data_IF_747567167877
#
_entry.id   IF_747567167877
#
_cell.length_a   1.000
_cell.length_b   1.000
_cell.length_c   1.000
_cell.angle_alpha   90.00
_cell.angle_beta   90.00
_cell.angle_gamma   90.00
#
_symmetry.space_group_name_H-M   'P 1'
#
loop_
_entity.id
_entity.type
_entity.pdbx_description
1 polymer ?
#
# COMPACT_ATOMS: atom_id res chain seq x y z
N UNK A 1 -7.71 -24.99 10.98
CA UNK A 1 -8.66 -24.35 9.84
C UNK A 1 -7.49 -24.65 9.12
N UNK A 2 -8.07 -24.64 7.97
CA UNK A 2 -6.73 -24.48 6.81
C UNK A 2 -7.52 -23.11 5.88
N UNK A 3 -6.15 -22.25 5.74
CA UNK A 3 -6.89 -20.81 4.84
C UNK A 3 -5.91 -20.59 3.78
N UNK A 4 -6.50 -20.32 2.30
CA UNK A 4 -6.08 -20.02 1.43
C UNK A 4 -5.33 -17.85 1.40
N UNK A 5 -4.49 -17.84 1.19
CA UNK A 5 -4.33 -16.55 1.08
C UNK A 5 -4.12 -16.40 -0.78
N UNK A 6 -4.66 -15.46 -1.65
CA UNK A 6 -4.43 -15.44 -2.83
C UNK A 6 -3.99 -14.08 -3.09
N UNK A 7 -3.35 -13.63 -3.38
CA UNK A 7 -2.64 -12.25 -3.72
C UNK A 7 -1.57 -12.32 -5.39
N UNK A 8 -1.73 -11.04 -4.98
CA UNK A 8 -0.40 -10.79 -7.01
C UNK A 8 -0.26 -9.42 -7.39
N UNK A 9 1.08 -9.15 -8.02
CA UNK A 9 1.13 -8.30 -8.73
C UNK A 9 1.88 -7.04 -8.26
N UNK A 10 1.79 -6.50 -6.68
CA UNK A 10 2.11 -5.77 -6.00
C UNK A 10 2.17 -5.58 -4.46
N UNK A 11 3.32 -5.36 -3.97
CA UNK A 11 3.42 -5.28 -2.24
C UNK A 11 2.01 -4.81 -1.54
N UNK A 12 1.48 -3.99 -2.27
CA UNK A 12 0.21 -3.39 -2.10
C UNK A 12 -1.35 -4.41 -1.88
N UNK A 13 -1.24 -5.45 -2.42
CA UNK A 13 -2.21 -6.52 -2.44
C UNK A 13 -1.40 -7.57 -1.15
N UNK A 14 -0.12 -7.76 -1.53
CA UNK A 14 0.69 -9.32 -0.46
C UNK A 14 0.64 -8.82 0.99
N UNK A 15 1.15 -7.74 1.69
CA UNK A 15 1.41 -7.06 2.91
C UNK A 15 -0.15 -6.92 3.72
N UNK A 16 -1.42 -7.00 3.13
CA UNK A 16 -2.19 -7.11 3.60
C UNK A 16 -2.79 -8.25 3.87
N UNK A 17 -2.42 -9.13 3.11
CA UNK A 17 -2.61 -10.85 3.15
C UNK A 17 -1.67 -11.14 4.32
N UNK A 18 0.11 -10.81 4.46
CA UNK A 18 0.54 -11.13 5.21
C UNK A 18 0.14 -10.91 6.62
N UNK A 19 -0.39 -9.34 6.87
CA UNK A 19 -1.00 -9.17 8.32
C UNK A 19 -1.78 -9.56 8.67
N UNK A 20 -3.07 -10.11 7.90
CA UNK A 20 -4.03 -10.91 8.41
C UNK A 20 -3.50 -12.80 8.59
N UNK A 21 -2.75 -12.94 8.01
CA UNK A 21 -1.69 -14.25 8.09
C UNK A 21 -1.18 -14.52 9.42
N UNK A 22 -0.74 -13.35 9.64
CA UNK A 22 0.12 -13.44 11.04
C UNK A 22 -0.71 -13.20 12.25
N UNK A 23 -1.52 -12.50 11.96
CA UNK A 23 -3.16 -12.16 13.20
C UNK A 23 -3.69 -13.60 13.22
N UNK A 24 -4.06 -14.09 12.21
CA UNK A 24 -4.31 -15.25 12.64
C UNK A 24 -3.93 -16.63 13.08
N UNK A 25 -2.68 -16.59 13.08
CA UNK A 25 -1.52 -17.74 13.67
C UNK A 25 -1.54 -17.01 15.05
N UNK A 26 -1.20 -15.82 15.55
CA UNK A 26 -1.49 -15.81 16.50
C UNK A 26 -2.59 -15.85 17.24
N UNK A 27 -3.94 -15.66 16.79
CA UNK A 27 -4.95 -16.21 17.76
C UNK A 27 -4.97 -17.65 17.60
N UNK A 28 -4.73 -18.60 16.63
CA UNK A 28 -4.75 -20.08 16.39
C UNK A 28 -3.27 -20.75 16.09
N UNK A 29 -2.69 -21.21 16.50
CA UNK A 29 -1.34 -21.25 15.89
C UNK A 29 -1.78 -22.93 15.18
N UNK A 30 -2.40 -23.68 15.27
CA UNK A 30 -2.71 -25.18 14.45
C UNK A 30 -3.55 -24.60 13.10
N UNK A 31 -3.94 -22.63 12.99
CA UNK A 31 -4.34 -22.61 11.51
C UNK A 31 -3.32 -22.97 10.65
N UNK A 32 -3.50 -23.96 9.32
CA UNK A 32 -2.54 -24.12 8.22
C UNK A 32 -2.53 -22.63 7.15
N UNK A 33 -1.70 -22.22 6.85
CA UNK A 33 -2.03 -21.06 6.11
C UNK A 33 -1.49 -21.49 4.98
N UNK A 34 -1.75 -21.39 3.49
CA UNK A 34 -1.06 -21.49 2.02
C UNK A 34 -1.22 -20.16 1.38
N UNK A 35 -0.70 -19.57 0.45
CA UNK A 35 -0.29 -18.73 -0.41
C UNK A 35 -0.40 -19.00 -1.86
N UNK A 36 -0.72 -18.40 -2.41
CA UNK A 36 -1.22 -18.80 -3.99
C UNK A 36 -1.07 -17.19 -4.65
N UNK A 37 -0.29 -17.05 -5.91
CA UNK A 37 -0.05 -16.13 -6.53
C UNK A 37 -0.01 -16.60 -7.81
N UNK A 38 0.59 -15.93 -8.99
CA UNK A 38 1.32 -15.95 -10.43
C UNK A 38 2.97 -16.58 -10.40
N UNK A 39 3.27 -17.16 -11.44
CA UNK A 39 4.29 -17.98 -11.46
C UNK A 39 5.14 -16.69 -11.41
N UNK A 40 4.94 -15.96 -12.39
CA UNK A 40 6.47 -14.76 -12.04
C UNK A 40 5.72 -13.39 -11.63
N UNK A 41 5.68 -13.08 -10.14
CA UNK A 41 5.22 -12.04 -9.28
C UNK A 41 6.06 -11.64 -8.35
N UNK A 42 5.87 -10.46 -7.78
CA UNK A 42 6.75 -10.12 -6.51
C UNK A 42 6.47 -10.96 -5.82
N UNK A 43 5.34 -11.22 -5.55
CA UNK A 43 4.56 -11.88 -4.35
C UNK A 43 5.13 -13.38 -4.02
N UNK A 44 5.76 -13.90 -5.10
CA UNK A 44 6.81 -15.03 -4.86
C UNK A 44 8.01 -14.55 -4.00
N UNK A 45 9.02 -13.89 -4.15
CA UNK A 45 9.90 -13.36 -3.54
C UNK A 45 9.66 -12.74 -2.66
N UNK A 46 8.45 -11.90 -1.73
CA UNK A 46 7.83 -11.43 -0.64
C UNK A 46 7.68 -12.33 0.24
N UNK A 47 6.85 -13.61 -0.24
CA UNK A 47 6.17 -15.07 0.54
C UNK A 47 7.82 -15.61 1.13
N UNK A 48 9.07 -15.86 0.34
CA UNK A 48 9.96 -16.41 0.33
C UNK A 48 10.42 -16.31 1.57
N UNK A 49 10.24 -14.87 2.02
CA UNK A 49 10.91 -14.90 3.33
C UNK A 49 9.90 -15.03 4.25
N UNK A 50 9.20 -15.40 4.09
CA UNK A 50 7.87 -15.71 5.51
C UNK A 50 7.99 -17.55 5.70
N UNK A 51 7.58 -17.59 7.00
CA UNK A 51 6.94 -19.26 7.43
C UNK A 51 6.24 -19.41 6.42
N UNK A 52 5.54 -19.21 5.47
CA UNK A 52 4.45 -20.09 5.00
C UNK A 52 4.60 -20.37 3.53
N UNK A 53 4.00 -21.44 3.27
CA UNK A 53 4.33 -22.56 2.03
C UNK A 53 3.64 -21.63 0.95
N UNK A 54 3.99 -21.31 -0.22
CA UNK A 54 3.68 -20.87 -1.41
C UNK A 54 3.41 -22.21 -2.79
N UNK A 55 2.40 -21.62 -3.45
CA UNK A 55 1.99 -22.37 -4.60
C UNK A 55 1.68 -21.13 -5.56
N UNK A 56 1.73 -21.95 -6.76
CA UNK A 56 1.34 -20.78 -8.19
C UNK A 56 0.17 -21.07 -9.06
N UNK A 57 -0.07 -20.17 -9.65
CA UNK A 57 -1.19 -20.44 -10.71
C UNK A 57 -0.63 -19.83 -12.05
N UNK A 58 -0.84 -20.49 -12.89
CA UNK A 58 -0.75 -20.27 -14.59
C UNK A 58 -1.72 -18.56 -15.00
N UNK A 59 -1.41 -17.62 -14.24
CA UNK A 59 -2.33 -16.68 -15.05
C UNK A 59 -1.53 -15.84 -15.46
N UNK A 60 -2.11 -14.68 -16.48
CA UNK A 60 -1.50 -13.43 -16.94
C UNK A 60 -2.68 -11.98 -17.28
N UNK A 61 -1.94 -11.00 -16.67
CA UNK A 61 -3.05 -9.88 -16.96
C UNK A 61 -3.43 -9.75 -18.02
N UNK A 62 -4.87 -9.24 -17.86
CA UNK A 62 -5.44 -9.22 -19.02
C UNK A 62 -5.25 -7.51 -19.60
N UNK A 63 -5.00 -7.25 -21.28
CA UNK A 63 -4.62 -5.78 -21.48
C UNK A 63 -5.52 -5.28 -22.12
N UNK A 64 -6.26 -4.26 -21.63
CA UNK A 64 -7.58 -3.58 -22.41
C UNK A 64 -7.08 -2.41 -23.73
N UNK A 65 -6.69 -2.81 -23.98
CA UNK A 65 -5.56 -2.15 -25.47
C UNK A 65 -6.37 -3.24 -26.49
N UNK A 66 -6.79 -2.99 -28.08
CA UNK A 66 -7.34 -3.39 -29.00
C UNK A 66 -6.53 -3.57 -30.12
N UNK A 67 -5.09 -3.30 -29.94
CA UNK A 67 -4.24 -3.22 -31.01
C UNK A 67 -3.72 -5.04 -31.08
N UNK A 68 -3.46 -5.00 -32.31
CA UNK A 68 -3.61 -6.79 -33.14
C UNK A 68 -2.54 -7.63 -31.28
N UNK A 69 -1.31 -7.14 -31.27
CA UNK A 69 -0.62 -7.61 -30.34
C UNK A 69 -0.77 -7.78 -29.03
N UNK A 70 -1.52 -6.90 -28.56
CA UNK A 70 -2.81 -7.30 -27.54
C UNK A 70 -3.51 -8.03 -27.42
N UNK A 71 -4.58 -8.26 -28.43
CA UNK A 71 -5.61 -9.30 -29.18
C UNK A 71 -4.86 -10.37 -29.03
N UNK A 72 -3.55 -10.46 -29.59
CA UNK A 72 -2.56 -11.73 -29.61
C UNK A 72 -2.86 -12.40 -28.17
N UNK A 73 -1.79 -11.32 -27.07
CA UNK A 73 -2.07 -11.46 -25.57
C UNK A 73 -3.52 -12.34 -24.93
N UNK A 74 -4.23 -11.59 -25.04
CA UNK A 74 -5.40 -11.16 -24.65
C UNK A 74 -6.12 -13.17 -24.71
N UNK A 75 -5.51 -13.33 -25.98
CA UNK A 75 -6.19 -14.96 -26.54
C UNK A 75 -5.46 -16.16 -25.49
N UNK A 76 -3.56 -15.66 -25.35
CA UNK A 76 -3.26 -16.51 -24.77
C UNK A 76 -3.76 -16.35 -23.23
N UNK A 77 -4.21 -15.16 -22.79
CA UNK A 77 -4.64 -15.14 -21.36
C UNK A 77 -6.23 -15.78 -20.96
N UNK A 78 -7.01 -15.97 -21.93
CA UNK A 78 -8.02 -16.94 -22.19
C UNK A 78 -7.59 -18.33 -21.94
N UNK A 79 -6.59 -18.83 -22.78
CA UNK A 79 -6.40 -20.39 -22.62
C UNK A 79 -5.65 -20.79 -21.14
N UNK A 80 -4.91 -19.25 -20.87
CA UNK A 80 -4.49 -19.94 -19.32
C UNK A 80 -5.33 -19.52 -18.62
N UNK A 81 -6.62 -18.83 -18.61
CA UNK A 81 -7.64 -18.96 -17.46
C UNK A 81 -7.83 -20.39 -17.30
N UNK A 82 -7.94 -21.27 -18.67
CA UNK A 82 -8.41 -22.96 -18.68
C UNK A 82 -7.80 -23.40 -17.81
N UNK A 83 -6.00 -23.04 -18.19
CA UNK A 83 -5.10 -23.73 -17.10
C UNK A 83 -4.99 -23.25 -15.66
N UNK A 84 -5.39 -22.23 -15.37
CA UNK A 84 -5.23 -21.27 -14.00
C UNK A 84 -6.49 -22.19 -13.08
N UNK A 85 -7.69 -22.54 -14.50
CA UNK A 85 -8.42 -23.45 -13.21
C UNK A 85 -8.48 -25.00 -12.97
N UNK A 86 -7.77 -25.81 -14.07
CA UNK A 86 -7.35 -26.82 -13.31
C UNK A 86 -6.41 -26.99 -11.66
N UNK A 87 -4.99 -25.78 -11.87
CA UNK A 87 -3.79 -25.70 -11.10
C UNK A 87 -4.66 -25.47 -9.63
N UNK A 88 -5.66 -24.04 -9.54
CA UNK A 88 -6.72 -23.96 -8.62
C UNK A 88 -7.30 -24.94 -8.20
N UNK A 89 -8.37 -25.87 -9.13
CA UNK A 89 -9.00 -26.81 -8.50
C UNK A 89 -7.68 -27.72 -8.05
N UNK A 90 -6.99 -28.82 -8.48
CA UNK A 90 -5.93 -29.24 -7.82
C UNK A 90 -5.09 -28.77 -6.47
N UNK A 91 -4.66 -27.51 -6.47
CA UNK A 91 -4.55 -26.73 -4.92
C UNK A 91 -5.73 -26.95 -4.05
N UNK A 92 -6.64 -26.68 -4.10
CA UNK A 92 -8.56 -26.89 -3.86
C UNK A 92 -8.51 -27.82 -2.87
N UNK A 93 -7.97 -29.11 -3.99
CA UNK A 93 -8.46 -30.65 -3.59
C UNK A 93 -6.97 -31.39 -2.73
N UNK A 94 -5.71 -30.90 -3.05
CA UNK A 94 -4.70 -31.15 -2.20
C UNK A 94 -4.67 -30.24 -0.97
N UNK A 95 -5.50 -29.15 -0.76
CA UNK A 95 -5.65 -28.51 0.78
C UNK A 95 -6.42 -28.43 1.50
N UNK A 96 -7.87 -28.21 0.97
CA UNK A 96 -8.99 -28.60 1.32
C UNK A 96 -9.04 -27.65 2.51
N UNK A 97 -9.08 -25.92 1.69
CA UNK A 97 -9.22 -25.19 2.59
C UNK A 97 -10.53 -24.81 3.13
N UNK A 98 -10.71 -24.55 4.64
CA UNK A 98 -12.11 -23.89 5.08
C UNK A 98 -12.44 -22.27 4.79
N UNK A 99 -11.08 -21.64 4.37
CA UNK A 99 -11.80 -20.60 4.23
C UNK A 99 -10.44 -19.73 2.79
N UNK A 100 -11.19 -19.32 2.00
CA UNK A 100 -10.02 -18.24 0.82
C UNK A 100 -10.16 -16.93 1.04
N UNK A 101 -9.21 -16.17 1.38
CA UNK A 101 -8.89 -14.64 1.04
C UNK A 101 -8.03 -14.24 -0.26
N UNK A 102 -8.76 -13.37 -0.65
CA UNK A 102 -8.22 -12.77 -1.97
C UNK A 102 -7.83 -11.34 -2.01
N UNK A 103 -6.80 -10.58 -1.99
CA UNK A 103 -6.27 -9.59 -1.44
C UNK A 103 -5.90 -8.63 -2.64
N UNK A 104 -6.04 -9.12 -3.78
CA UNK A 104 -6.13 -8.67 -5.17
C UNK A 104 -4.72 -9.42 -6.00
N UNK A 105 -5.32 -8.20 -7.34
CA UNK A 105 -4.38 -8.89 -8.64
C UNK A 105 -5.04 -9.82 -8.80
N UNK A 106 -4.14 -10.18 -9.92
CA UNK A 106 -4.75 -11.06 -11.52
C UNK A 106 -4.88 -12.86 -10.82
N UNK A 107 -3.86 -13.52 -10.07
CA UNK A 107 -4.10 -14.44 -9.68
C UNK A 107 -5.00 -14.78 -8.31
N UNK A 108 -5.68 -13.89 -7.95
CA UNK A 108 -6.89 -14.20 -6.84
C UNK A 108 -8.08 -14.45 -7.70
N UNK A 109 -8.15 -14.15 -9.10
CA UNK A 109 -9.69 -14.53 -9.62
C UNK A 109 -9.81 -16.09 -9.44
N UNK A 110 -8.92 -16.83 -10.42
CA UNK A 110 -8.99 -18.44 -9.79
C UNK A 110 -9.56 -18.83 -8.89
N UNK A 111 -8.58 -18.39 -7.82
CA UNK A 111 -8.45 -19.10 -6.68
C UNK A 111 -9.73 -18.96 -5.77
N UNK A 112 -10.47 -17.62 -5.78
CA UNK A 112 -11.54 -16.80 -5.11
C UNK A 112 -12.70 -18.05 -5.82
N UNK A 113 -12.56 -17.71 -7.21
CA UNK A 113 -13.68 -18.15 -7.85
C UNK A 113 -14.51 -19.54 -7.84
N UNK A 114 -13.34 -20.22 -8.20
CA UNK A 114 -13.78 -21.80 -8.21
C UNK A 114 -13.40 -22.34 -6.81
N UNK A 115 -13.13 -21.64 -5.81
CA UNK A 115 -13.50 -21.97 -4.43
C UNK A 115 -14.66 -21.70 -4.04
N UNK A 116 -14.99 -20.37 -4.25
CA UNK A 116 -16.51 -20.21 -4.13
C UNK A 116 -17.78 -20.66 -4.80
N UNK A 117 -17.39 -21.46 -6.31
CA UNK A 117 -18.23 -22.26 -6.87
C UNK A 117 -18.61 -23.53 -6.65
N UNK A 118 -17.10 -24.03 -5.46
CA UNK A 118 -17.66 -25.20 -4.85
C UNK A 118 -18.20 -25.36 -2.96
N UNK A 119 -18.71 -23.96 -2.67
CA UNK A 119 -19.18 -23.81 -1.53
C UNK A 119 -17.99 -23.35 -0.16
N UNK A 120 -16.70 -23.33 -0.48
CA UNK A 120 -15.65 -22.75 -0.22
C UNK A 120 -16.38 -21.44 0.54
N UNK A 121 -16.48 -20.72 1.86
CA UNK A 121 -16.39 -19.32 2.47
C UNK A 121 -15.47 -18.62 1.35
N UNK A 122 -15.60 -17.70 1.26
CA UNK A 122 -14.50 -16.68 0.39
C UNK A 122 -15.11 -15.34 0.57
N UNK A 123 -13.55 -14.27 0.75
CA UNK A 123 -13.75 -12.80 0.89
C UNK A 123 -12.25 -12.47 -0.35
N UNK A 124 -13.14 -11.31 -0.48
CA UNK A 124 -11.86 -10.41 -1.54
C UNK A 124 -11.69 -9.25 -0.52
N UNK A 125 -10.46 -8.72 -0.61
CA UNK A 125 -10.00 -7.19 0.07
C UNK A 125 -9.58 -6.01 -0.80
N UNK A 126 -9.93 -5.00 -1.16
CA UNK A 126 -9.58 -3.85 -2.16
C UNK A 126 -9.59 -2.82 -1.10
N UNK A 127 -8.31 -2.76 -1.14
CA UNK A 127 -7.63 -1.51 -0.30
C UNK A 127 -7.41 -0.44 -1.13
N UNK A 128 -7.85 -0.05 -2.28
CA UNK A 128 -7.98 1.19 -3.16
C UNK A 128 -9.39 1.52 -3.21
N UNK A 129 -9.47 2.73 -3.27
CA UNK A 129 -10.47 3.67 -3.33
C UNK A 129 -12.01 3.12 -4.21
N UNK A 130 -10.97 2.78 -5.42
CA UNK A 130 -11.75 2.59 -6.49
C UNK A 130 -11.11 1.25 -6.78
N UNK A 131 -12.07 0.13 -6.67
CA UNK A 131 -11.98 -1.31 -7.55
C UNK A 131 -11.09 -1.75 -8.52
N UNK A 132 -10.14 -2.72 -7.91
CA UNK A 132 -9.15 -3.09 -9.17
C UNK A 132 -10.57 -3.75 -10.23
N UNK A 133 -9.80 -4.19 -11.14
CA UNK A 133 -10.54 -5.55 -11.89
C UNK A 133 -10.94 -6.72 -11.84
N UNK A 134 -9.89 -7.12 -10.75
CA UNK A 134 -10.17 -8.37 -10.31
C UNK A 134 -11.37 -8.56 -9.11
N UNK A 135 -11.26 -7.84 -8.05
CA UNK A 135 -12.00 -7.41 -7.33
C UNK A 135 -13.60 -7.12 -7.71
N UNK A 136 -13.90 -6.22 -8.71
CA UNK A 136 -14.64 -6.45 -9.56
C UNK A 136 -15.26 -7.56 -10.04
N UNK A 137 -15.02 -8.37 -10.92
CA UNK A 137 -15.00 -9.36 -11.51
C UNK A 137 -15.31 -10.58 -10.34
N UNK A 138 -14.73 -10.48 -9.44
CA UNK A 138 -15.18 -11.11 -8.05
C UNK A 138 -16.50 -10.98 -7.15
N UNK A 139 -17.16 -9.78 -7.32
CA UNK A 139 -18.03 -9.14 -6.82
C UNK A 139 -19.23 -10.44 -6.73
N UNK A 140 -19.30 -11.41 -7.66
CA UNK A 140 -21.08 -12.12 -7.94
C UNK A 140 -20.02 -13.96 -7.66
N UNK A 141 -18.66 -13.55 -7.37
CA UNK A 141 -17.86 -14.99 -6.78
C UNK A 141 -17.31 -14.89 -5.42
N UNK A 142 -17.80 -13.66 -4.74
CA UNK A 142 -17.14 -14.15 -3.38
C UNK A 142 -18.32 -13.85 -2.57
N UNK A 143 -18.37 -14.49 -1.08
CA UNK A 143 -19.66 -13.70 0.14
C UNK A 143 -19.51 -12.53 0.83
N UNK A 144 -18.21 -11.91 0.97
CA UNK A 144 -17.96 -11.05 1.35
C UNK A 144 -16.65 -10.34 0.46
N UNK A 145 -17.02 -8.99 0.80
CA UNK A 145 -16.25 -7.80 0.04
C UNK A 145 -15.97 -6.76 1.07
N UNK A 146 -14.17 -6.62 1.28
CA UNK A 146 -13.68 -5.91 2.33
C UNK A 146 -13.02 -4.79 1.74
N UNK A 147 -13.41 -3.58 2.25
CA UNK A 147 -12.70 -2.76 1.00
C UNK A 147 -11.95 -1.56 2.94
N UNK A 148 -11.01 -1.08 2.04
CA UNK A 148 -10.09 -0.08 2.82
C UNK A 148 -10.68 1.15 3.07
N UNK A 149 -11.90 1.75 2.15
CA UNK A 149 -12.80 3.21 2.39
C UNK A 149 -13.95 2.76 1.72
N UNK A 150 -14.77 3.55 2.36
CA UNK A 150 -16.40 3.85 2.80
C UNK A 150 -16.58 4.24 1.01
N UNK A 151 -16.09 4.93 0.50
CA UNK A 151 -16.10 5.48 -0.82
C UNK A 151 -15.97 4.04 -1.66
N UNK A 152 -15.09 2.97 -1.89
CA UNK A 152 -15.20 1.90 -2.48
C UNK A 152 -17.04 1.60 -2.80
N UNK A 153 -17.64 1.43 -1.65
CA UNK A 153 -18.79 0.92 -1.83
C UNK A 153 -19.83 0.77 -3.14
N UNK A 154 -19.70 2.22 -3.46
CA UNK A 154 -20.24 3.17 -4.68
C UNK A 154 -20.17 2.09 -6.01
N UNK A 155 -19.15 1.10 -6.03
CA UNK A 155 -18.24 0.76 -7.35
C UNK A 155 -19.13 -0.38 -6.99
N UNK A 156 -19.78 -1.05 -5.97
CA UNK A 156 -20.04 -2.59 -6.12
C UNK A 156 -21.78 -2.58 -6.15
N UNK A 157 -22.36 -3.86 -6.91
CA UNK A 157 -23.90 -3.76 -6.96
C UNK A 157 -24.65 -4.88 -6.10
N UNK A 158 -23.91 -5.58 -5.10
CA UNK A 158 -24.29 -6.12 -3.56
C UNK A 158 -23.02 -5.86 -2.72
N UNK A 159 -23.98 -4.37 -2.53
CA UNK A 159 -23.31 -3.60 -1.23
C UNK A 159 -23.83 -3.63 0.32
N UNK A 160 -25.04 -5.20 -0.18
CA UNK A 160 -24.78 -6.08 1.17
C UNK A 160 -23.84 -6.77 1.47
N UNK A 161 -22.85 -7.53 0.45
CA UNK A 161 -21.66 -8.21 0.60
C UNK A 161 -20.48 -7.56 1.24
N UNK A 162 -20.59 -5.64 0.86
CA UNK A 162 -19.73 -4.84 1.26
C UNK A 162 -19.16 -4.20 2.47
N UNK A 163 -18.20 -4.38 2.99
CA UNK A 163 -18.18 -4.61 4.87
C UNK A 163 -16.47 -3.94 4.53
N UNK A 164 -16.66 -2.57 5.11
CA UNK A 164 -15.64 -1.41 5.40
C UNK A 164 -14.89 -1.84 6.86
N UNK A 165 -13.78 -2.37 6.10
CA UNK A 165 -12.68 -3.08 7.43
C UNK A 165 -11.54 -2.10 7.29
N UNK A 166 -11.15 -1.22 6.40
CA UNK A 166 -10.06 -0.63 5.90
C UNK A 166 -8.92 -1.40 5.71
N UNK A 167 -7.71 -1.00 5.78
CA UNK A 167 -6.57 -2.08 5.11
C UNK A 167 -5.77 -2.37 6.25
N UNK A 168 -5.21 -3.52 6.44
CA UNK A 168 -4.41 -3.87 7.76
C UNK A 168 -3.16 -3.10 7.59
N UNK A 169 -2.85 -2.66 8.63
CA UNK A 169 -1.50 -1.98 9.03
C UNK A 169 -0.85 -2.63 10.15
N UNK A 170 0.28 -2.89 10.07
CA UNK A 170 1.40 -3.55 11.17
C UNK A 170 1.01 -3.02 11.93
N UNK A 171 1.13 -3.80 13.29
CA UNK A 171 1.12 -3.69 14.75
C UNK A 171 2.18 -3.25 15.35
N UNK A 172 3.35 -2.93 14.41
CA UNK A 172 4.35 -2.29 15.31
C UNK A 172 4.17 -0.62 15.09
N UNK A 173 3.54 -0.17 13.93
CA UNK A 173 3.31 1.40 13.88
C UNK A 173 2.52 1.95 14.90
N UNK A 174 1.88 1.01 15.75
CA UNK A 174 1.59 1.71 17.12
C UNK A 174 2.13 1.36 18.57
N UNK A 175 3.28 1.14 18.62
CA UNK A 175 3.98 0.58 19.93
C UNK A 175 4.50 1.48 20.82
N UNK A 176 4.40 2.80 19.86
CA UNK A 176 5.26 3.99 20.50
C UNK A 176 4.72 4.89 20.33
N UNK A 177 4.45 6.36 21.46
CA UNK A 177 4.21 7.29 20.60
C UNK A 177 4.79 8.26 19.99
N UNK A 178 4.43 9.41 19.48
CA UNK A 178 5.39 10.54 18.73
C UNK A 178 6.68 10.57 19.15
N UNK A 179 6.36 11.09 20.36
CA UNK A 179 7.62 11.42 21.82
C UNK A 179 8.72 10.45 21.52
N UNK A 180 8.28 9.20 21.24
CA UNK A 180 9.36 8.20 21.86
C UNK A 180 10.22 7.82 20.23
N UNK A 181 9.07 7.79 19.20
CA UNK A 181 9.72 7.49 17.93
C UNK A 181 10.78 8.99 17.62
N UNK A 182 10.64 9.97 17.91
CA UNK A 182 11.19 11.06 17.72
C UNK A 182 13.03 11.08 18.48
N UNK A 183 12.17 10.79 19.83
CA UNK A 183 13.88 10.33 20.62
C UNK A 183 14.82 9.67 20.46
N UNK A 184 13.89 8.24 20.00
CA UNK A 184 14.48 7.33 19.28
C UNK A 184 15.68 7.57 17.97
N UNK A 185 14.32 7.96 17.11
CA UNK A 185 15.76 8.89 15.91
C UNK A 185 16.55 9.97 15.79
N UNK A 186 16.64 10.39 16.69
CA UNK A 186 17.35 11.49 17.56
C UNK A 186 17.10 13.12 16.93
N UNK A 187 15.72 13.78 16.68
CA UNK A 187 15.24 14.16 15.94
C UNK A 187 14.19 15.17 17.30
N UNK A 188 14.18 15.34 18.00
CA UNK A 188 13.54 15.66 19.02
C UNK A 188 14.05 17.34 19.95
N UNK A 189 14.96 18.16 19.14
CA UNK A 189 15.22 19.44 19.23
C UNK A 189 14.22 20.17 18.81
N UNK A 190 12.96 20.17 18.81
CA UNK A 190 12.03 21.09 18.10
C UNK A 190 11.44 21.69 16.99
N UNK A 191 12.68 20.85 16.05
CA UNK A 191 12.13 20.89 14.71
C UNK A 191 11.61 19.80 13.97
N UNK A 192 10.27 20.47 12.76
CA UNK A 192 9.41 19.61 12.83
C UNK A 192 10.27 18.09 12.04
N UNK A 193 9.43 17.14 11.72
CA UNK A 193 10.06 16.46 10.97
C UNK A 193 9.28 15.97 9.49
N UNK A 194 9.99 16.20 8.60
CA UNK A 194 9.50 15.20 7.31
C UNK A 194 9.65 14.36 6.82
N UNK A 195 9.11 13.09 6.54
CA UNK A 195 9.27 12.16 5.97
C UNK A 195 9.07 12.00 4.63
N UNK A 196 10.01 11.58 3.32
CA UNK A 196 9.45 11.58 2.25
C UNK A 196 10.21 10.12 1.11
N UNK A 197 8.83 9.60 0.49
CA UNK A 197 9.59 8.33 -0.18
C UNK A 197 8.50 8.12 -1.70
N UNK A 198 9.05 7.68 -2.82
CA UNK A 198 8.35 7.08 -3.82
C UNK A 198 7.82 5.83 -4.01
N UNK A 199 7.53 5.38 -3.38
CA UNK A 199 7.72 3.85 -2.94
C UNK A 199 8.88 2.93 -3.03
N UNK A 200 9.18 1.82 -2.86
CA UNK A 200 10.26 0.80 -2.37
C UNK A 200 11.07 0.88 -3.69
N UNK A 201 10.83 1.28 -5.11
CA UNK A 201 12.08 1.19 -6.18
C UNK A 201 12.24 2.58 -6.52
N UNK A 202 11.48 3.86 -5.34
CA UNK A 202 11.86 4.98 -5.80
C UNK A 202 11.36 5.13 -7.23
N UNK A 203 11.13 6.71 -7.46
CA UNK A 203 10.97 7.42 -8.51
C UNK A 203 12.05 8.35 -9.22
N UNK A 204 12.53 8.19 -10.45
CA UNK A 204 13.70 9.05 -10.78
C UNK A 204 13.30 10.68 -11.08
N UNK A 205 12.10 10.42 -11.52
CA UNK A 205 11.64 12.36 -11.59
C UNK A 205 11.43 13.10 -10.19
N UNK A 206 10.75 12.01 -9.37
CA UNK A 206 10.19 12.38 -8.06
C UNK A 206 11.93 12.68 -7.05
N UNK A 207 12.56 11.87 -7.44
CA UNK A 207 14.28 11.74 -6.96
C UNK A 207 14.88 13.35 -6.91
N UNK A 208 14.92 13.84 -7.96
CA UNK A 208 15.36 14.78 -8.59
C UNK A 208 14.54 15.94 -8.20
N UNK A 209 13.53 15.93 -7.76
CA UNK A 209 12.51 16.90 -7.70
C UNK A 209 12.88 17.13 -5.66
N UNK A 210 12.67 15.91 -5.35
CA UNK A 210 13.29 15.69 -3.87
C UNK A 210 14.86 16.26 -3.57
N UNK A 211 15.61 16.71 -4.71
CA UNK A 211 16.93 16.99 -4.91
C UNK A 211 16.87 18.89 -4.60
N UNK A 212 16.56 18.91 -5.19
CA UNK A 212 16.24 20.81 -5.13
C UNK A 212 15.56 20.86 -3.97
N UNK A 213 14.84 20.11 -3.49
CA UNK A 213 14.27 20.50 -2.10
C UNK A 213 14.66 20.28 -0.81
N UNK A 214 15.86 19.75 -0.98
CA UNK A 214 16.98 19.10 0.00
C UNK A 214 18.22 20.06 -0.02
N UNK A 215 18.40 20.49 -1.06
CA UNK A 215 19.13 21.90 -1.21
C UNK A 215 18.82 23.04 -0.45
N UNK A 216 17.30 23.32 -0.91
CA UNK A 216 16.03 24.75 -0.25
C UNK A 216 16.19 24.26 1.04
N UNK A 217 16.57 22.67 1.77
CA UNK A 217 15.99 22.67 2.70
C UNK A 217 17.68 22.71 3.69
N UNK A 218 18.98 22.47 3.08
CA UNK A 218 19.99 22.98 3.59
C UNK A 218 20.51 24.37 3.96
N UNK A 219 19.86 25.55 2.87
CA UNK A 219 20.22 26.34 3.00
C UNK A 219 19.29 27.38 4.04
N UNK A 220 18.74 26.47 4.60
CA UNK A 220 17.65 26.91 5.78
C UNK A 220 17.91 26.12 7.17
N UNK A 221 18.32 25.49 6.97
CA UNK A 221 18.22 23.92 7.82
C UNK A 221 16.58 24.16 8.94
N UNK A 222 15.55 24.09 8.20
CA UNK A 222 13.97 24.53 9.20
C UNK A 222 13.72 23.38 9.93
N UNK A 223 13.96 22.13 8.89
CA UNK A 223 13.22 20.68 9.15
C UNK A 223 14.44 19.68 9.62
N UNK A 224 14.10 18.51 10.56
CA UNK A 224 14.84 17.34 9.90
C UNK A 224 14.27 16.73 8.53
N UNK A 225 14.68 16.13 7.94
CA UNK A 225 14.15 15.24 6.90
C UNK A 225 14.77 13.85 6.66
N UNK A 226 13.72 13.20 6.53
CA UNK A 226 14.23 11.74 6.11
C UNK A 226 13.69 10.80 5.00
N UNK A 227 14.30 10.88 3.97
CA UNK A 227 14.16 10.64 2.65
C UNK A 227 15.01 9.06 2.10
N UNK A 228 13.89 8.63 1.21
CA UNK A 228 14.26 7.42 0.98
C UNK A 228 13.87 7.04 -1.03
N UNK A 229 15.40 7.05 -0.82
CA UNK A 229 15.62 7.14 -2.59
C UNK A 229 15.14 5.73 -3.50
N UNK A 230 14.58 4.41 -2.92
CA UNK A 230 14.80 3.54 -3.38
C UNK A 230 15.88 2.83 -4.36
N UNK A 231 15.18 1.94 -5.08
CA UNK A 231 16.73 1.43 -5.81
C UNK A 231 17.67 2.24 -6.87
N UNK A 232 17.28 3.62 -7.00
CA UNK A 232 18.31 4.32 -7.36
C UNK A 232 19.25 4.66 -7.11
N UNK A 233 19.56 3.92 -5.72
CA UNK A 233 20.66 4.07 -4.98
C UNK A 233 20.87 5.71 -4.40
N UNK A 234 21.24 5.79 -3.23
CA UNK A 234 21.73 6.92 -2.08
C UNK A 234 22.83 7.54 -3.19
N UNK A 235 24.12 7.27 -3.60
CA UNK A 235 24.93 8.12 -4.51
C UNK A 235 24.32 8.64 -5.15
N UNK A 236 23.45 8.64 -6.13
CA UNK A 236 22.89 9.44 -7.03
C UNK A 236 22.09 10.62 -6.51
N UNK A 237 21.47 10.48 -5.30
CA UNK A 237 20.95 11.83 -4.92
C UNK A 237 22.08 12.56 -4.50
N UNK A 238 23.12 12.12 -3.75
CA UNK A 238 24.25 12.95 -2.95
C UNK A 238 25.18 13.95 -4.55
N UNK A 239 24.63 13.23 -5.64
CA UNK A 239 25.55 13.72 -7.23
C UNK A 239 24.67 14.37 -7.45
N UNK A 240 23.03 14.45 -7.26
CA UNK A 240 22.31 15.60 -7.82
C UNK A 240 22.07 16.65 -6.68
N UNK A 241 22.21 16.55 -5.39
CA UNK A 241 22.54 17.79 -4.53
C UNK A 241 23.95 18.20 -4.78
N UNK A 242 24.72 17.81 -4.58
CA UNK A 242 26.26 18.27 -5.24
C UNK A 242 25.48 19.09 -6.07
N UNK A 243 25.25 18.93 -7.22
CA UNK A 243 25.42 19.98 -8.47
C UNK A 243 24.17 21.12 -8.40
N UNK A 244 24.11 21.62 -7.31
CA UNK A 244 23.39 22.44 -6.52
C UNK A 244 24.65 23.13 -5.34
N UNK A 245 25.81 22.14 -5.43
CA UNK A 245 26.81 23.36 -4.22
C UNK A 245 26.44 22.78 -3.01
N UNK A 246 25.56 21.95 -2.78
CA UNK A 246 25.64 21.27 -1.09
C UNK A 246 26.22 20.00 -1.23
N UNK A 247 26.99 19.74 0.26
CA UNK A 247 27.09 18.50 0.52
C UNK A 247 26.40 18.03 1.80
N UNK A 248 25.34 17.00 1.35
CA UNK A 248 24.32 15.96 2.51
C UNK A 248 25.43 15.72 3.73
N UNK A 249 26.69 15.51 3.35
CA UNK A 249 27.48 15.33 4.96
C UNK A 249 27.53 16.25 5.94
N UNK A 250 27.56 17.57 5.26
CA UNK A 250 27.67 18.95 5.79
C UNK A 250 26.21 19.07 6.82
N UNK A 251 24.97 18.23 6.57
CA UNK A 251 23.40 18.92 6.98
C UNK A 251 23.04 17.36 7.59
N UNK A 252 23.28 17.27 8.99
CA UNK A 252 23.24 16.26 9.71
C UNK A 252 21.24 15.92 9.83
N UNK A 253 20.70 17.24 9.31
CA UNK A 253 19.54 17.19 9.64
C UNK A 253 18.57 16.58 8.29
N UNK A 254 18.93 16.26 6.80
CA UNK A 254 18.75 15.88 6.07
C UNK A 254 19.62 13.98 5.43
N UNK A 255 18.71 13.34 6.05
CA UNK A 255 18.98 11.83 6.53
C UNK A 255 18.51 11.10 5.29
N UNK A 256 19.33 10.94 3.93
CA UNK A 256 18.99 10.15 2.80
C UNK A 256 19.33 8.83 3.20
N UNK A 257 18.94 7.85 2.43
CA UNK A 257 18.32 6.13 3.37
C UNK A 257 18.40 5.64 1.53
N UNK A 258 18.59 4.50 1.26
CA UNK A 258 18.52 4.18 0.18
C UNK A 258 16.79 3.26 0.76
N UNK A 259 16.57 2.63 1.75
CA UNK A 259 15.48 1.89 1.91
C UNK A 259 15.26 2.54 3.46
N UNK A 260 14.06 2.51 3.57
CA UNK A 260 13.58 2.99 5.69
C UNK A 260 13.03 1.72 5.79
N UNK A 261 13.98 0.87 6.52
CA UNK A 261 13.32 -0.77 7.20
C UNK A 261 12.49 -0.32 8.48
N UNK A 262 13.13 0.70 9.10
CA UNK A 262 12.42 1.15 10.46
C UNK A 262 11.02 2.31 10.30
N UNK A 263 10.38 1.79 8.96
CA UNK A 263 9.19 2.95 8.52
C UNK A 263 8.70 3.18 9.89
N UNK A 264 7.89 2.15 10.62
CA UNK A 264 6.83 2.15 11.82
C UNK A 264 7.38 3.54 12.53
N UNK A 265 8.70 3.39 13.28
CA UNK A 265 9.33 4.93 13.94
C UNK A 265 8.93 6.03 13.14
N UNK A 266 9.73 5.63 12.16
CA UNK A 266 9.58 6.94 11.33
C UNK A 266 8.43 7.73 10.98
N UNK A 267 7.54 7.19 10.64
CA UNK A 267 6.37 7.54 10.37
C UNK A 267 5.71 8.17 11.35
N UNK A 268 5.56 7.56 12.85
CA UNK A 268 5.29 7.60 13.98
C UNK A 268 5.93 9.17 14.28
N UNK A 269 7.29 9.29 14.02
CA UNK A 269 7.80 10.60 14.46
C UNK A 269 7.57 11.91 13.64
N UNK A 270 7.03 12.14 12.62
CA UNK A 270 6.95 12.37 11.31
C UNK A 270 5.67 13.50 11.94
N UNK A 271 5.96 14.95 11.23
CA UNK A 271 4.88 15.57 11.26
C UNK A 271 4.58 16.16 10.22
N UNK A 272 4.99 15.56 9.35
CA UNK A 272 4.60 15.74 7.61
C UNK A 272 4.82 15.01 6.56
N UNK A 273 4.40 13.72 6.01
CA UNK A 273 4.94 12.65 5.07
C UNK A 273 4.41 13.21 3.21
N UNK A 274 5.30 13.42 2.82
CA UNK A 274 5.23 13.48 1.11
C UNK A 274 5.69 12.20 0.64
N UNK A 275 4.77 11.66 -0.35
CA UNK A 275 4.83 10.29 -0.73
C UNK A 275 3.53 10.42 -2.33
N UNK A 276 3.89 9.33 -2.51
CA UNK A 276 2.57 8.69 -3.21
C UNK A 276 2.05 8.11 -2.58
N UNK A 277 0.63 7.81 -3.51
CA UNK A 277 -0.94 8.15 -2.75
C UNK A 277 -1.05 6.12 -2.98
N UNK A 278 -0.62 5.46 -2.75
CA UNK A 278 -0.45 4.24 -2.93
C UNK A 278 -1.48 3.46 -1.52
N UNK A 279 -2.38 3.06 -1.62
CA UNK A 279 -3.24 2.24 -0.48
C UNK A 279 -2.70 2.09 0.61
N UNK A 280 -2.03 1.28 0.68
CA UNK A 280 -1.17 0.51 1.89
C UNK A 280 -0.55 1.85 2.46
N UNK A 281 0.12 2.88 2.21
CA UNK A 281 0.48 3.83 2.64
C UNK A 281 -0.50 4.84 3.50
N UNK A 282 -1.60 4.95 2.46
CA UNK A 282 -2.67 5.73 2.63
C UNK A 282 -3.33 5.68 4.28
N UNK A 283 -3.69 4.06 4.30
CA UNK A 283 -3.64 3.49 5.51
C UNK A 283 -2.99 3.83 6.53
N UNK A 284 -1.55 3.67 6.43
CA UNK A 284 -0.54 3.85 7.67
C UNK A 284 -0.64 5.57 7.91
N UNK A 285 -0.59 5.76 6.87
CA UNK A 285 -1.09 7.69 7.23
C UNK A 285 -2.33 7.66 8.10
N UNK A 286 -3.32 7.32 7.76
CA UNK A 286 -4.50 7.46 7.96
C UNK A 286 -4.73 6.90 9.47
N UNK A 287 -4.31 5.35 9.76
CA UNK A 287 -4.55 5.32 10.82
C UNK A 287 -3.51 5.52 11.80
N UNK A 288 -2.53 6.23 11.63
CA UNK A 288 -1.60 7.36 12.97
C UNK A 288 -1.84 9.01 13.04
N UNK A 289 -2.77 8.99 12.05
CA UNK A 289 -3.48 11.05 11.57
C UNK A 289 -2.38 11.54 11.08
N UNK A 290 -1.28 11.15 10.59
CA UNK A 290 -0.07 11.63 9.68
C UNK A 290 -0.78 12.65 8.82
N UNK A 291 -0.57 13.98 8.76
CA UNK A 291 -1.03 15.10 8.34
C UNK A 291 0.69 14.76 6.43
N UNK A 292 0.13 14.84 5.08
CA UNK A 292 0.59 14.33 4.23
C UNK A 292 0.42 15.31 2.89
N UNK A 293 1.62 15.45 2.34
CA UNK A 293 1.41 15.99 1.08
C UNK A 293 1.81 15.11 0.02
N UNK A 294 0.36 14.47 -0.88
CA UNK A 294 0.27 13.06 -1.90
C UNK A 294 0.46 13.64 -3.44
N UNK A 295 1.64 12.95 -3.58
CA UNK A 295 1.83 13.50 -5.34
C UNK A 295 1.38 12.10 -5.96
N UNK A 296 0.51 12.01 -6.39
CA UNK A 296 -0.33 10.36 -7.36
C UNK A 296 0.87 10.44 -8.54
N UNK A 297 1.42 8.77 -8.93
CA UNK A 297 1.88 8.39 -9.54
C UNK A 297 1.08 8.94 -11.17
N UNK A 298 1.31 9.12 -12.19
CA UNK A 298 0.39 9.05 -13.30
C UNK A 298 0.77 8.05 -13.87
N UNK A 299 1.53 7.21 -13.89
CA UNK A 299 2.15 5.72 -14.09
C UNK A 299 1.66 4.64 -13.60
N UNK A 300 0.46 5.00 -13.01
CA UNK A 300 -0.18 3.66 -12.50
C UNK A 300 -1.44 3.30 -13.46
N UNK A 301 -2.05 1.67 -13.33
CA UNK A 301 -2.91 1.36 -13.88
C UNK A 301 -4.29 1.95 -13.49
N UNK A 302 -5.18 2.35 -14.25
CA UNK A 302 -6.23 3.10 -13.96
C UNK A 302 -6.52 4.60 -13.24
N UNK A 303 -5.20 5.10 -13.01
CA UNK A 303 -5.04 5.91 -12.34
C UNK A 303 -5.40 6.66 -10.77
N UNK A 304 -5.35 4.68 -10.25
CA UNK A 304 -5.88 4.94 -9.04
C UNK A 304 -5.10 5.74 -8.04
N UNK A 305 -3.81 5.97 -8.04
CA UNK A 305 -3.71 6.73 -6.76
C UNK A 305 -3.53 8.09 -6.85
N UNK A 306 -4.28 8.59 -8.38
CA UNK A 306 -4.80 9.94 -8.36
C UNK A 306 -6.51 9.84 -7.39
N UNK A 307 -6.88 8.52 -7.19
CA UNK A 307 -8.00 8.37 -6.80
C UNK A 307 -8.34 8.11 -5.72
N UNK A 308 -6.96 7.46 -5.17
CA UNK A 308 -6.53 7.32 -3.61
C UNK A 308 -6.43 8.63 -3.04
N UNK A 309 -5.71 9.49 -3.70
CA UNK A 309 -5.09 10.63 -3.28
C UNK A 309 -6.59 11.69 -3.40
N UNK A 310 -7.79 11.50 -3.77
CA UNK A 310 -8.48 12.54 -4.04
C UNK A 310 -9.73 12.53 -2.63
N UNK A 311 -9.44 10.62 -2.30
CA UNK A 311 -10.33 10.99 -0.92
C UNK A 311 -10.03 11.38 0.18
N UNK A 312 -8.50 11.39 0.26
CA UNK A 312 -7.88 12.18 1.59
C UNK A 312 -7.74 13.95 1.45
N UNK A 313 -7.73 13.92 0.24
CA UNK A 313 -7.47 15.48 -0.13
C UNK A 313 -8.96 15.97 0.26
N UNK A 314 -9.96 15.76 -0.11
CA UNK A 314 -11.54 16.08 -0.14
C UNK A 314 -12.14 16.06 1.30
N UNK A 315 -11.96 15.18 2.08
CA UNK A 315 -11.87 15.23 3.61
C UNK A 315 -10.77 16.04 4.28
N UNK A 316 -9.61 16.62 3.50
CA UNK A 316 -8.73 17.88 4.11
C UNK A 316 -7.75 17.01 5.28
N UNK A 317 -7.52 15.73 4.66
CA UNK A 317 -6.31 14.83 5.65
C UNK A 317 -5.25 14.88 4.84
N UNK A 318 -5.07 15.77 3.17
CA UNK A 318 -3.81 15.47 2.62
C UNK A 318 -3.90 17.16 1.73
N UNK A 319 -3.03 17.20 1.40
CA UNK A 319 -2.32 18.20 0.41
C UNK A 319 -2.03 17.49 -0.79
N UNK A 320 -3.13 17.34 -2.07
CA UNK A 320 -2.66 16.56 -2.98
C UNK A 320 -2.21 17.96 -4.28
N UNK A 321 -0.91 17.19 -4.33
CA UNK A 321 -0.47 18.28 -5.59
C UNK A 321 0.47 16.92 -6.98
N UNK A 322 -0.39 17.63 -7.86
CA UNK A 322 -0.27 16.76 -9.53
C UNK A 322 1.71 16.62 -9.62
N UNK A 323 2.57 15.61 -10.09
CA UNK A 323 3.42 15.52 -10.64
C UNK A 323 3.35 16.23 -11.67
N UNK A 324 3.05 16.82 -12.58
CA UNK A 324 3.21 17.33 -13.58
C UNK A 324 3.54 18.74 -13.19
N UNK A 325 4.57 19.53 -13.89
CA UNK A 325 5.01 20.81 -13.46
C UNK A 325 5.40 21.16 -11.60
N UNK A 326 5.79 19.69 -11.46
CA UNK A 326 6.32 19.79 -9.52
C UNK A 326 7.76 20.21 -9.75
N UNK A 327 8.08 20.88 -9.09
CA UNK A 327 9.72 21.24 -8.57
C UNK A 327 9.55 21.50 -7.40
N UNK A 328 11.53 21.22 -6.53
CA UNK A 328 11.45 21.23 -5.48
C UNK A 328 11.13 22.59 -4.44
N UNK A 329 11.25 23.89 -5.00
CA UNK A 329 10.71 24.79 -4.96
C UNK A 329 8.71 25.18 -4.20
N UNK A 330 8.84 24.33 -4.98
CA UNK A 330 6.55 24.46 -5.23
C UNK A 330 6.65 23.56 -4.09
N UNK A 331 6.95 22.85 -3.94
CA UNK A 331 7.44 21.19 -2.65
C UNK A 331 7.39 21.95 -0.91
N UNK A 332 8.68 22.73 -1.34
CA UNK A 332 9.43 23.37 -0.42
C UNK A 332 8.36 24.50 0.02
N UNK A 333 8.12 24.96 -0.40
CA UNK A 333 7.14 26.55 -0.53
C UNK A 333 5.37 25.65 0.34
N UNK A 334 5.52 24.43 -0.10
CA UNK A 334 3.78 23.92 0.33
C UNK A 334 4.35 23.32 1.41
N UNK A 335 4.75 22.94 1.53
CA UNK A 335 5.60 21.94 3.17
C UNK A 335 6.54 23.32 4.22
N UNK A 336 6.58 24.02 3.67
CA UNK A 336 6.48 24.89 5.00
C UNK A 336 5.83 25.97 4.79
N UNK A 337 4.73 25.80 4.17
CA UNK A 337 3.60 26.81 4.57
C UNK A 337 2.71 25.71 5.92
N UNK A 338 2.45 24.75 5.36
CA UNK A 338 1.21 23.88 6.53
C UNK A 338 2.38 23.66 7.54
N UNK A 339 3.66 23.24 7.59
CA UNK A 339 4.72 23.26 8.68
C UNK A 339 4.66 24.27 10.05
N UNK A 340 4.33 25.40 9.55
CA UNK A 340 4.16 27.02 9.90
C UNK A 340 2.16 27.21 10.32
N UNK A 341 1.86 26.27 9.88
CA UNK A 341 0.44 26.36 10.26
C UNK A 341 -0.40 25.67 11.01
N UNK A 342 0.23 25.45 12.13
CA UNK A 342 -0.29 24.49 13.90
C UNK A 342 -1.53 24.30 13.28
N UNK A 343 -2.58 24.97 12.95
CA UNK A 343 -3.87 25.21 12.79
C UNK A 343 -4.52 23.89 12.22
N UNK A 344 -3.89 24.22 10.76
CA UNK A 344 -4.32 23.54 9.70
C UNK A 344 -3.75 21.74 10.18
N UNK A 345 -2.31 21.71 10.47
CA UNK A 345 -2.38 20.85 10.69
C UNK A 345 -2.68 19.60 11.62
N UNK A 346 -3.47 20.16 12.50
CA UNK A 346 -4.18 19.81 13.84
C UNK A 346 -5.41 19.19 13.01
N UNK A 347 -6.07 20.15 11.85
CA UNK A 347 -7.42 19.73 11.28
C UNK A 347 -6.98 19.15 10.34
N UNK A 348 -5.69 18.51 9.48
CA UNK A 348 -5.58 17.28 9.05
C UNK A 348 -5.28 16.10 9.50
N UNK A 349 -4.64 16.62 10.57
CA UNK A 349 -4.41 15.04 11.88
C UNK A 349 -5.73 14.72 11.98
N UNK A 350 -6.90 15.07 12.31
CA UNK A 350 -8.21 14.86 12.90
C UNK A 350 -8.71 14.12 11.35
N UNK A 351 -8.70 14.88 10.82
CA UNK A 351 -9.31 14.35 9.47
C UNK A 351 -8.52 12.91 9.23
N UNK A 352 -7.54 12.90 9.10
CA UNK A 352 -6.62 11.84 8.81
C UNK A 352 -7.02 10.60 10.14
N UNK A 353 -7.34 10.33 10.68
CA UNK A 353 -7.70 9.94 11.60
C UNK A 353 -9.04 9.44 11.86
N UNK A 354 -9.97 10.07 11.25
CA UNK A 354 -11.40 9.94 11.34
C UNK A 354 -11.33 9.05 9.90
N UNK A 355 -10.88 9.03 8.84
CA UNK A 355 -10.52 8.23 7.67
C UNK A 355 -9.81 6.79 7.98
N UNK A 356 -8.81 6.86 8.96
CA UNK A 356 -8.61 5.70 9.35
C UNK A 356 -8.87 4.78 10.33
N UNK A 357 -8.86 3.09 9.71
CA UNK A 357 -9.44 2.26 10.21
C UNK A 357 -8.15 1.90 11.20
N UNK A 358 -8.01 1.76 12.68
CA UNK A 358 -6.33 1.37 12.75
C UNK A 358 -6.96 -0.49 13.90
N UNK A 359 -8.02 -0.97 13.83
CA UNK A 359 -8.31 -2.37 14.37
C UNK A 359 -8.77 -2.84 12.58
N UNK A 360 -8.09 -2.62 11.53
CA UNK A 360 -8.53 -3.23 10.67
C UNK A 360 -8.60 -4.78 9.99
N UNK A 361 -7.23 -4.96 11.07
CA UNK A 361 -7.09 -6.31 10.75
C UNK A 361 -7.92 -7.09 11.50
N UNK A 362 -8.46 -6.83 12.74
CA UNK A 362 -9.55 -7.69 13.46
C UNK A 362 -10.80 -7.60 12.99
N UNK A 363 -11.08 -6.42 12.29
CA UNK A 363 -12.33 -6.27 11.99
C UNK A 363 -12.63 -7.51 10.17
N UNK A 364 -11.42 -7.63 9.64
CA UNK A 364 -11.04 -8.49 8.63
C UNK A 364 -11.58 -9.74 9.55
N UNK A 365 -10.76 -10.15 9.91
CA UNK A 365 -10.75 -11.24 11.75
C UNK A 365 -11.78 -11.53 11.80
N UNK A 366 -12.96 -10.94 12.18
CA UNK A 366 -13.97 -11.53 12.90
C UNK A 366 -15.21 -11.64 11.42
N UNK A 367 -15.05 -10.79 10.49
CA UNK A 367 -15.77 -10.88 8.84
C UNK A 367 -15.51 -12.17 8.44
N UNK A 368 -14.12 -12.31 8.28
CA UNK A 368 -14.16 -13.43 7.53
C UNK A 368 -14.34 -14.61 8.37
N UNK A 369 -13.74 -14.91 10.21
CA UNK A 369 -14.48 -16.11 10.94
C UNK A 369 -15.92 -16.43 10.85
N UNK A 370 -16.42 -15.31 10.60
CA UNK A 370 -18.20 -15.07 10.77
C UNK A 370 -18.84 -16.10 9.26
N UNK A 371 -17.73 -16.59 8.47
CA UNK A 371 -18.33 -16.98 7.51
C UNK A 371 -17.51 -18.82 7.36
N UNK A 372 -16.64 -18.97 8.44
CA UNK A 372 -16.61 -20.14 8.39
C UNK A 372 -17.66 -21.23 9.82
N UNK A 373 -18.07 -21.75 9.45
CA UNK A 373 -19.53 -22.75 10.72
C UNK A 373 -18.86 -23.74 11.14
#
# INVERSE_FOLDING_TARGET
MNVIFTCGGTAGHVNPALALAGFLRERDPKTRILFVGAERGLERDLIAHTPYPFRTVNISSFHRSLRPKELRHNLVSVRNLMHAKREADAILDEFQPDLIVGTGGYASYPVVRYGHARGIPTAVHESNAVPGLTTRLLENHCDRILVGFEDCRQYYKHKDRVVVTGTPVRGDFFTQTKAQAKEKLGVNDGRPLIVSFWGSLGAGNMNRVTAELLYLEAAKEPFHHIHSVGSLGRQKMHEWVSGYGVDLRDHPSLDVREYIYDMADVMRAADLVICRAGASTLSELTALGVPAILVPSPNVTNHHQEKNAAVLGEHGAALVLPEEGLDGKRLFTEAAALLRDETRLAAMHEASLRLGVRDATERIYETVMALVK
#
